data_IF_052852710482
#
_entry.id   IF_052852710482
#
_cell.length_a   1.000
_cell.length_b   1.000
_cell.length_c   1.000
_cell.angle_alpha   90.00
_cell.angle_beta   90.00
_cell.angle_gamma   90.00
#
_symmetry.space_group_name_H-M   'P 1'
#
loop_
_entity.id
_entity.type
_entity.pdbx_description
1 polymer ?
#
# COMPACT_ATOMS: atom_id res chain seq x y z
N UNK A 1 -9.62 19.33 -1.03
CA UNK A 1 -8.26 19.13 -0.60
C UNK A 1 -7.92 17.28 -1.42
N UNK A 2 -6.95 16.82 -1.77
CA UNK A 2 -6.38 15.75 -2.18
C UNK A 2 -6.30 14.73 -1.03
N UNK A 3 -6.66 13.44 -0.98
CA UNK A 3 -6.99 12.27 0.03
C UNK A 3 -5.37 12.36 0.17
N UNK A 4 -4.21 12.40 0.18
CA UNK A 4 -2.76 12.50 0.79
C UNK A 4 -2.74 13.90 1.32
N UNK A 5 -2.98 14.95 0.97
CA UNK A 5 -3.44 16.41 1.94
C UNK A 5 -4.26 16.11 3.09
N UNK A 6 -5.29 15.07 2.97
CA UNK A 6 -6.13 14.80 4.30
C UNK A 6 -5.47 14.22 5.02
N UNK A 7 -5.03 12.95 4.47
CA UNK A 7 -4.16 12.13 5.17
C UNK A 7 -3.16 12.38 6.68
N UNK A 8 -2.82 13.71 6.22
CA UNK A 8 -0.99 14.09 6.52
C UNK A 8 -1.88 15.44 7.50
N UNK A 9 -3.19 15.81 7.16
CA UNK A 9 -3.59 16.53 8.15
C UNK A 9 -4.07 15.58 9.59
N UNK A 10 -4.72 14.44 9.41
CA UNK A 10 -5.31 13.60 10.55
C UNK A 10 -3.87 13.04 10.92
N UNK A 11 -2.84 12.64 10.50
CA UNK A 11 -1.48 12.05 10.73
C UNK A 11 -0.54 13.16 11.80
N UNK A 12 -1.01 14.21 11.30
CA UNK A 12 -0.30 15.61 12.03
C UNK A 12 -1.50 15.65 13.44
N UNK A 13 -2.32 15.27 13.89
CA UNK A 13 -3.32 15.67 14.63
C UNK A 13 -2.89 14.08 15.67
N UNK A 14 -2.77 13.28 15.42
CA UNK A 14 -2.25 12.29 15.78
C UNK A 14 -1.29 11.72 16.56
N UNK A 15 0.12 12.81 16.38
CA UNK A 15 1.16 12.66 16.71
C UNK A 15 1.35 12.30 18.17
N UNK A 16 2.13 11.05 18.64
CA UNK A 16 2.59 10.77 19.43
C UNK A 16 1.01 9.52 20.42
N UNK A 17 0.04 9.31 19.57
CA UNK A 17 -0.75 8.16 19.45
C UNK A 17 -0.47 6.86 18.71
N UNK A 18 -1.29 5.75 19.49
CA UNK A 18 -0.59 4.76 18.71
C UNK A 18 -2.06 4.05 18.73
N UNK A 19 -2.41 2.78 17.77
CA UNK A 19 -3.23 1.95 17.47
C UNK A 19 -4.55 2.54 16.88
N UNK A 20 -3.95 3.53 15.68
CA UNK A 20 -5.44 4.41 15.34
C UNK A 20 -5.73 3.61 14.05
N UNK A 21 -6.55 4.06 13.70
CA UNK A 21 -7.09 3.83 12.38
C UNK A 21 -7.41 5.41 11.84
N UNK A 22 -6.68 5.51 10.57
CA UNK A 22 -6.89 6.56 9.93
C UNK A 22 -8.19 6.69 8.71
N UNK A 23 -8.94 7.45 8.32
CA UNK A 23 -9.61 7.02 6.85
C UNK A 23 -10.02 8.31 6.88
N UNK A 24 -9.71 9.22 5.71
CA UNK A 24 -10.41 10.19 4.72
C UNK A 24 -10.79 9.62 3.51
N UNK A 25 -11.91 10.58 2.69
CA UNK A 25 -12.83 10.38 1.88
C UNK A 25 -12.83 11.75 0.78
N UNK A 26 -12.54 11.43 -0.16
CA UNK A 26 -12.27 12.09 -1.34
C UNK A 26 -13.60 11.73 -2.64
N UNK A 27 -15.08 12.28 -2.70
CA UNK A 27 -15.97 11.87 -3.62
C UNK A 27 -16.20 10.03 -3.21
N UNK A 28 -15.57 9.05 -4.43
CA UNK A 28 -16.05 7.64 -4.09
C UNK A 28 -14.48 7.15 -3.56
N UNK A 29 -13.73 7.75 -3.20
CA UNK A 29 -12.38 6.92 -2.95
C UNK A 29 -12.43 7.31 -1.25
N UNK A 30 -11.92 6.34 -0.99
CA UNK A 30 -11.13 6.43 0.35
C UNK A 30 -10.11 5.66 0.95
N UNK A 31 -9.58 6.33 2.02
CA UNK A 31 -8.06 5.94 1.73
C UNK A 31 -8.24 5.79 3.50
N UNK A 32 -7.49 4.23 4.10
CA UNK A 32 -7.11 3.66 5.33
C UNK A 32 -5.95 3.13 5.47
N UNK A 33 -5.69 4.28 6.95
CA UNK A 33 -4.20 3.62 7.17
C UNK A 33 -4.16 3.13 9.00
N UNK A 34 -3.81 1.75 8.71
CA UNK A 34 -3.89 1.10 10.13
C UNK A 34 -2.61 1.66 11.12
N UNK A 35 -2.20 2.66 12.07
CA UNK A 35 -1.64 3.20 12.18
C UNK A 35 -0.93 2.60 13.64
N UNK A 36 0.40 1.93 14.00
CA UNK A 36 0.56 1.12 15.23
C UNK A 36 1.00 2.26 16.28
N UNK A 37 1.71 3.66 15.53
CA UNK A 37 2.21 4.58 15.94
C UNK A 37 2.14 5.36 14.86
N UNK A 38 2.11 6.64 15.55
CA UNK A 38 2.40 8.47 14.71
C UNK A 38 3.35 9.14 15.18
N UNK A 39 4.30 9.48 14.69
CA UNK A 39 5.34 10.42 14.99
C UNK A 39 5.41 11.58 14.55
N UNK A 40 6.00 12.52 14.91
CA UNK A 40 6.23 13.93 13.98
C UNK A 40 6.31 14.12 12.74
N UNK A 41 7.38 12.81 12.22
CA UNK A 41 7.56 13.06 10.59
C UNK A 41 7.11 11.49 9.95
N UNK A 42 6.93 10.49 10.82
CA UNK A 42 6.30 9.20 10.11
C UNK A 42 5.39 8.66 10.86
N UNK A 43 4.67 7.56 10.39
CA UNK A 43 4.14 6.60 10.68
C UNK A 43 4.23 5.07 10.68
N UNK A 44 4.54 4.74 11.87
CA UNK A 44 3.79 2.82 11.60
C UNK A 44 2.98 2.10 11.32
N UNK A 45 2.69 2.23 9.75
CA UNK A 45 1.89 1.70 9.46
C UNK A 45 1.91 -0.07 8.97
N UNK A 46 0.61 -0.83 10.06
CA UNK A 46 0.27 -1.92 9.61
C UNK A 46 -0.35 -2.44 8.33
N UNK A 47 -1.32 -1.00 7.27
CA UNK A 47 -1.61 -1.35 6.35
C UNK A 47 -2.14 0.27 5.98
N UNK A 48 -1.73 0.19 4.76
CA UNK A 48 -1.99 1.50 3.96
C UNK A 48 -3.50 0.94 2.71
N UNK A 49 -4.40 1.12 2.47
CA UNK A 49 -5.31 0.71 1.50
C UNK A 49 -6.21 2.14 0.94
N UNK A 50 -6.37 1.93 -0.48
CA UNK A 50 -7.23 3.08 -1.59
C UNK A 50 -8.48 2.18 -1.42
N UNK A 51 -9.50 2.43 -1.30
CA UNK A 51 -10.58 2.04 -1.62
C UNK A 51 -11.34 2.75 -2.65
N UNK A 52 -12.00 1.87 -3.88
CA UNK A 52 -12.54 2.95 -5.00
C UNK A 52 -12.98 2.09 -6.27
N UNK A 53 -14.27 3.20 -6.60
CA UNK A 53 -14.82 2.14 -7.78
C UNK A 53 -14.06 1.85 -9.13
N UNK A 54 -13.74 2.55 -9.09
CA UNK A 54 -12.78 2.55 -10.49
C UNK A 54 -11.88 0.99 -11.03
N UNK A 55 -11.57 0.70 -9.75
CA UNK A 55 -11.52 -1.31 -9.85
C UNK A 55 -12.33 -2.11 -9.86
N UNK A 56 -14.22 -1.65 -9.94
CA UNK A 56 -15.46 -2.61 -9.68
C UNK A 56 -15.10 -3.36 -10.66
N UNK A 57 -15.39 -3.00 -12.02
CA UNK A 57 -15.54 -3.64 -13.33
C UNK A 57 -14.24 -3.65 -14.13
N UNK A 58 -12.97 -3.80 -13.64
CA UNK A 58 -11.48 -3.77 -14.45
C UNK A 58 -11.67 -5.43 -15.01
N UNK A 59 -10.64 -4.82 -16.21
CA UNK A 59 -10.84 -6.73 -17.22
C UNK A 59 -9.45 -6.77 -16.80
N UNK A 60 -8.88 -8.21 -16.55
CA UNK A 60 -7.53 -8.97 -16.80
C UNK A 60 -6.56 -8.32 -17.37
N UNK A 61 -6.83 -7.79 -18.07
CA UNK A 61 -6.14 -6.74 -19.01
C UNK A 61 -5.29 -5.58 -18.59
N UNK A 62 -6.39 -4.88 -17.74
CA UNK A 62 -6.53 -3.88 -17.23
C UNK A 62 -6.06 -3.34 -15.89
N UNK A 63 -6.19 -4.77 -14.95
CA UNK A 63 -5.54 -4.77 -13.88
C UNK A 63 -3.87 -5.56 -13.62
N UNK A 64 -3.82 -5.76 -14.89
CA UNK A 64 -1.80 -6.32 -15.80
C UNK A 64 -1.39 -4.63 -15.53
N UNK A 65 -2.04 -4.40 -16.39
CA UNK A 65 -1.59 -2.81 -16.94
C UNK A 65 -1.11 -1.43 -15.99
N UNK A 66 -2.22 -1.79 -14.92
CA UNK A 66 -2.57 -1.21 -13.64
C UNK A 66 -1.69 -1.14 -12.72
N UNK A 67 -1.34 -2.82 -12.56
CA UNK A 67 -0.15 -3.40 -11.58
C UNK A 67 0.91 -3.11 -12.54
N UNK A 68 1.53 -2.72 -13.23
CA UNK A 68 2.45 -2.78 -14.25
C UNK A 68 2.95 -1.51 -14.33
N UNK A 69 1.98 0.11 -14.21
CA UNK A 69 2.18 1.26 -13.72
C UNK A 69 2.64 1.20 -12.16
N UNK A 70 1.86 0.27 -11.30
CA UNK A 70 2.14 1.20 -9.63
C UNK A 70 3.54 0.37 -9.52
N UNK A 71 4.00 -0.72 -9.97
CA UNK A 71 5.05 -1.08 -9.64
C UNK A 71 6.55 0.04 -10.54
N UNK A 72 6.04 0.75 -11.43
CA UNK A 72 6.80 1.73 -11.91
C UNK A 72 7.18 2.79 -11.15
N UNK A 73 5.66 3.22 -10.87
CA UNK A 73 5.60 4.37 -9.62
C UNK A 73 6.32 4.24 -8.12
N UNK A 74 6.08 3.46 -7.81
CA UNK A 74 6.72 2.67 -6.65
C UNK A 74 8.08 2.40 -6.44
N UNK A 75 8.61 3.65 -6.80
CA UNK A 75 10.64 3.13 -7.04
C UNK A 75 11.13 3.50 -5.58
N UNK A 76 10.59 4.06 -4.71
CA UNK A 76 11.24 4.44 -3.77
C UNK A 76 11.15 3.91 -2.43
N UNK A 77 10.53 2.95 -2.00
CA UNK A 77 10.98 2.20 -1.10
C UNK A 77 11.81 1.70 -0.99
N UNK A 78 13.52 1.70 -1.86
CA UNK A 78 14.08 1.12 -1.59
C UNK A 78 14.37 -0.11 -1.74
N UNK A 79 13.27 -0.89 -2.03
CA UNK A 79 12.98 -2.24 -2.54
C UNK A 79 11.95 -2.10 -3.77
N UNK A 80 12.54 -2.44 -4.60
CA UNK A 80 11.98 -2.72 -6.55
C UNK A 80 10.55 -3.24 -6.11
N UNK A 81 9.17 -3.34 -6.53
CA UNK A 81 8.21 -3.76 -6.48
C UNK A 81 8.43 -4.41 -8.00
N UNK A 82 7.52 -5.97 -7.66
CA UNK A 82 7.62 -6.44 -9.38
C UNK A 82 6.28 -7.30 -8.95
N UNK A 83 5.03 -7.84 -9.80
CA UNK A 83 4.23 -8.69 -9.75
C UNK A 83 4.88 -9.98 -9.55
N UNK A 84 4.02 -10.41 -8.57
CA UNK A 84 4.30 -12.10 -8.46
C UNK A 84 3.66 -13.14 -8.75
N UNK A 85 2.25 -13.08 -8.64
CA UNK A 85 1.05 -13.79 -9.37
C UNK A 85 0.19 -13.19 -9.37
N UNK A 86 -1.13 -13.39 -10.95
CA UNK A 86 -1.72 -12.71 -11.17
C UNK A 86 -3.15 -13.73 -11.43
N UNK A 87 -4.24 -13.49 -10.09
CA UNK A 87 -5.35 -14.75 -10.37
C UNK A 87 -6.52 -14.03 -11.52
N UNK A 88 -6.40 -14.92 -12.44
CA UNK A 88 -7.56 -14.63 -13.62
C UNK A 88 -9.14 -14.95 -13.04
N UNK A 89 -9.17 -15.65 -11.80
CA UNK A 89 -10.61 -15.65 -11.64
C UNK A 89 -11.25 -14.48 -10.74
N UNK A 90 -9.96 -14.11 -9.79
CA UNK A 90 -10.47 -13.26 -8.70
C UNK A 90 -9.99 -12.02 -9.60
N UNK A 91 -9.46 -11.77 -10.79
CA UNK A 91 -9.28 -10.50 -11.48
C UNK A 91 -8.17 -9.76 -10.36
N UNK A 92 -7.24 -10.00 -10.01
CA UNK A 92 -5.97 -9.88 -8.99
C UNK A 92 -4.95 -9.72 -9.15
N UNK A 93 -3.95 -8.50 -9.13
CA UNK A 93 -2.61 -9.10 -8.77
C UNK A 93 -1.97 -8.71 -7.77
N UNK A 94 -0.91 -9.47 -7.27
CA UNK A 94 0.29 -9.21 -5.82
C UNK A 94 1.57 -9.03 -6.72
N UNK A 95 1.89 -7.93 -5.69
CA UNK A 95 3.41 -7.28 -6.40
C UNK A 95 4.03 -7.42 -5.08
N UNK A 96 5.50 -7.48 -5.17
CA UNK A 96 6.66 -7.55 -3.78
C UNK A 96 7.18 -7.14 -4.15
N UNK A 97 7.96 -6.64 -2.59
CA UNK A 97 9.71 -6.16 -3.05
C UNK A 97 10.12 -7.62 -3.82
N UNK A 98 11.14 -7.11 -4.62
CA UNK A 98 11.86 -7.95 -5.42
C UNK A 98 13.46 -7.55 -6.16
N UNK A 99 14.54 -7.96 -5.66
CA UNK A 99 14.69 -8.56 -3.98
C UNK A 99 13.69 -7.94 -3.13
N UNK A 100 13.62 -9.01 -1.86
CA UNK A 100 13.30 -8.36 -0.87
C UNK A 100 13.88 -7.70 -0.13
N UNK A 101 14.24 -7.10 1.23
CA UNK A 101 15.13 -7.07 2.45
C UNK A 101 15.64 -8.08 2.69
N UNK A 102 16.82 -8.83 2.91
CA UNK A 102 17.33 -9.34 3.74
C UNK A 102 18.30 -8.93 5.05
N UNK A 103 17.98 -9.85 6.07
CA UNK A 103 18.79 -9.59 7.38
C UNK A 103 19.36 -10.91 7.77
N UNK A 104 20.08 -11.26 8.82
CA UNK A 104 20.32 -12.44 9.42
C UNK A 104 19.26 -13.35 10.20
N UNK A 105 18.26 -12.63 10.25
CA UNK A 105 16.72 -13.15 11.09
C UNK A 105 15.72 -13.83 10.04
N UNK A 106 16.06 -12.93 8.70
CA UNK A 106 15.03 -13.80 7.66
C UNK A 106 15.01 -12.38 6.15
N UNK A 107 13.79 -12.45 6.01
CA UNK A 107 13.09 -11.45 4.74
C UNK A 107 12.03 -10.63 5.13
N UNK A 108 12.51 -9.46 4.79
CA UNK A 108 11.02 -8.35 5.17
C UNK A 108 11.17 -7.67 3.90
N UNK A 109 9.44 -8.00 3.00
CA UNK A 109 9.27 -7.22 2.16
C UNK A 109 7.70 -6.60 2.41
N UNK A 110 7.64 -5.50 1.21
CA UNK A 110 6.60 -4.54 0.63
C UNK A 110 5.64 -5.44 -0.03
N UNK A 111 4.23 -6.11 0.26
CA UNK A 111 3.15 -6.54 -0.63
C UNK A 111 2.80 -5.60 -1.00
N UNK A 112 2.22 -5.47 -2.04
CA UNK A 112 1.05 -4.93 -2.83
C UNK A 112 -0.15 -5.58 -3.53
N UNK A 113 -0.95 -5.48 -3.44
CA UNK A 113 -2.55 -6.30 -3.51
C UNK A 113 -3.25 -4.98 -4.35
N UNK A 114 -3.40 -5.35 -5.74
CA UNK A 114 -4.40 -4.79 -6.81
C UNK A 114 -5.52 -5.81 -7.20
N UNK A 115 -6.88 -5.63 -6.95
CA UNK A 115 -7.99 -6.38 -6.87
C UNK A 115 -9.37 -5.48 -7.18
N UNK A 116 -9.53 -6.49 -8.61
CA UNK A 116 -11.48 -6.13 -8.85
C UNK A 116 -11.89 -6.11 -7.71
N UNK A 117 -12.90 -5.07 -6.96
CA UNK A 117 -13.63 -5.52 -6.58
C UNK A 117 -13.58 -3.83 -5.37
N UNK A 118 -12.12 -3.38 -5.68
CA UNK A 118 -12.19 -1.91 -5.18
C UNK A 118 -10.63 -1.35 -4.74
N UNK A 119 -9.74 -2.15 -4.52
CA UNK A 119 -8.81 -1.71 -3.40
C UNK A 119 -7.30 -1.75 -4.36
N UNK A 120 -6.25 -0.75 -3.58
CA UNK A 120 -4.67 -1.03 -3.66
C UNK A 120 -4.47 -1.21 -2.56
N UNK A 121 -3.91 -2.27 -1.76
CA UNK A 121 -3.37 -2.12 -0.27
C UNK A 121 -2.06 -2.67 -0.39
N UNK A 122 -1.45 -2.06 0.20
CA UNK A 122 0.36 -2.00 0.81
C UNK A 122 0.36 -2.52 2.51
N UNK A 123 1.05 -3.59 2.35
CA UNK A 123 1.96 -4.24 3.72
C UNK A 123 2.78 -4.61 3.59
N UNK A 124 3.27 -4.46 5.20
CA UNK A 124 4.96 -5.36 4.78
C UNK A 124 4.66 -6.55 5.68
N UNK A 125 5.49 -7.62 5.33
CA UNK A 125 5.60 -9.06 5.73
C UNK A 125 7.17 -9.45 6.09
N UNK A 126 7.51 -10.17 7.09
CA UNK A 126 8.11 -10.80 7.53
C UNK A 126 8.22 -12.35 7.11
N UNK A 127 9.11 -12.88 6.41
CA UNK A 127 9.16 -14.59 7.07
C UNK A 127 10.41 -15.05 7.42
N UNK A 128 10.57 -15.56 8.48
CA UNK A 128 11.41 -16.49 9.29
C UNK A 128 11.83 -17.87 8.51
N UNK A 129 12.96 -18.59 8.36
CA UNK A 129 13.01 -19.51 7.91
C UNK A 129 12.36 -21.00 8.80
N UNK A 130 11.48 -21.37 8.01
CA UNK A 130 10.90 -22.64 8.80
C UNK A 130 9.56 -21.90 9.39
N UNK A 131 9.15 -20.73 9.47
CA UNK A 131 7.87 -20.17 10.29
C UNK A 131 7.17 -19.56 8.62
N UNK A 132 5.71 -19.69 8.82
CA UNK A 132 5.02 -18.84 8.18
C UNK A 132 5.23 -17.28 8.12
N UNK A 133 4.81 -16.40 7.11
CA UNK A 133 4.97 -15.24 7.08
C UNK A 133 4.07 -14.61 8.13
N UNK A 134 4.14 -13.58 8.62
CA UNK A 134 4.04 -12.48 9.31
C UNK A 134 3.53 -11.06 8.88
N UNK A 135 2.62 -10.40 8.95
CA UNK A 135 2.22 -9.18 9.17
C UNK A 135 2.98 -8.45 9.70
N UNK A 136 3.91 -7.62 9.60
CA UNK A 136 4.88 -6.82 10.25
C UNK A 136 4.32 -5.13 10.01
N UNK A 137 4.60 -4.20 11.12
CA UNK A 137 4.34 -2.67 10.52
C UNK A 137 5.44 -2.16 10.00
N UNK A 138 5.36 -1.08 9.13
CA UNK A 138 6.18 -0.36 7.85
C UNK A 138 6.69 0.49 8.57
N UNK A 139 7.46 1.04 8.86
CA UNK A 139 8.09 2.28 9.35
C UNK A 139 8.15 3.72 7.97
N UNK A 140 7.13 4.42 7.51
CA UNK A 140 7.00 5.16 6.63
C UNK A 140 7.04 6.85 6.99
N UNK A 141 7.80 7.77 6.73
CA UNK A 141 7.71 9.31 6.35
C UNK A 141 6.70 9.02 5.99
N UNK A 142 5.86 10.49 6.37
CA UNK A 142 4.77 11.23 6.19
C UNK A 142 4.61 11.27 4.60
N UNK A 143 5.78 12.22 4.02
CA UNK A 143 5.44 12.38 3.01
C UNK A 143 5.85 11.12 2.13
N UNK A 144 6.84 9.98 2.58
CA UNK A 144 6.25 8.75 1.90
C UNK A 144 4.88 8.26 1.77
N UNK A 145 4.35 7.94 3.08
CA UNK A 145 2.70 7.54 3.11
C UNK A 145 2.21 8.63 1.93
N UNK A 146 2.07 9.71 2.08
CA UNK A 146 1.38 10.38 0.99
C UNK A 146 1.61 10.23 -0.63
N UNK A 147 2.50 9.85 -0.95
CA UNK A 147 3.33 9.97 -2.05
C UNK A 147 2.70 8.47 -2.43
N UNK A 148 2.59 7.44 -1.48
CA UNK A 148 2.15 6.10 -2.04
C UNK A 148 0.23 6.54 -2.24
N UNK A 149 -0.17 6.93 -1.74
CA UNK A 149 -1.71 7.72 -1.48
C UNK A 149 -1.74 7.90 -3.11
N UNK A 150 -0.95 9.08 -3.05
CA UNK A 150 -1.20 9.86 -5.03
C UNK A 150 -1.03 8.83 -6.06
N UNK A 151 0.68 7.68 -5.36
CA UNK A 151 0.91 7.02 -6.58
C UNK A 151 -0.52 5.65 -6.49
N UNK A 152 -1.24 5.35 -5.57
CA UNK A 152 -2.20 4.63 -5.86
C UNK A 152 -3.80 4.84 -6.53
N UNK A 153 -4.12 6.32 -6.72
CA UNK A 153 -4.93 7.26 -7.12
C UNK A 153 -4.52 7.46 -8.27
N UNK A 154 -3.19 7.57 -8.73
CA UNK A 154 -3.23 7.95 -10.14
C UNK A 154 -2.98 6.78 -11.06
N UNK A 155 -2.39 5.18 -10.54
CA UNK A 155 -2.77 4.49 -11.15
C UNK A 155 -4.16 3.51 -11.42
N UNK A 156 -5.43 3.96 -10.96
CA UNK A 156 -6.61 3.44 -10.73
C UNK A 156 -6.94 4.79 -11.73
N UNK A 157 -6.69 5.80 -11.84
CA UNK A 157 -7.29 7.13 -12.54
C UNK A 157 -6.90 6.88 -14.16
N UNK A 158 -6.07 6.02 -14.43
CA UNK A 158 -5.25 5.57 -15.43
C UNK A 158 -5.97 4.57 -16.38
N UNK A 159 -7.55 3.73 -15.49
CA UNK A 159 -7.95 2.65 -16.05
C UNK A 159 -9.15 3.48 -16.97
#
# INVERSE_FOLDING_TARGET
>A
MSLSAQLRSELAQLVGQTNQTVRVVDGQRSVRCEADRVEPLAVTALVLVLETPELANVTLFEIQAASADLCRRVNYLLEPIAPIETDSQGCSVQMRSNPPQQDDNGRRYYELHLSRGGSVELCRYEKQPGQPRTRVPAVLTHEVTCRLVDDFVATVEGL
#
